data_IF_419416848523
#
_entry.id   IF_419416848523
#
_cell.length_a   1.000
_cell.length_b   1.000
_cell.length_c   1.000
_cell.angle_alpha   90.00
_cell.angle_beta   90.00
_cell.angle_gamma   90.00
#
_symmetry.space_group_name_H-M   'P 1'
#
loop_
_entity.id
_entity.type
_entity.pdbx_description
1 polymer ?
#
# COMPACT_ATOMS: atom_id res chain seq x y z
N UNK A 1 5.10 -33.36 12.92
CA UNK A 1 6.31 -32.44 13.89
C UNK A 1 6.53 -31.21 12.90
N UNK A 2 6.61 -31.67 11.75
CA UNK A 2 7.67 -30.44 11.31
C UNK A 2 6.74 -29.17 10.91
N UNK A 3 5.83 -29.73 10.42
CA UNK A 3 5.02 -28.02 9.54
C UNK A 3 4.73 -26.85 10.98
N UNK A 4 4.45 -27.44 12.04
CA UNK A 4 4.52 -26.03 12.84
C UNK A 4 5.72 -25.76 13.53
N UNK A 5 6.69 -26.29 13.10
CA UNK A 5 8.15 -25.62 13.23
C UNK A 5 8.85 -24.46 12.26
N UNK A 6 8.21 -25.10 10.88
CA UNK A 6 8.95 -24.15 9.81
C UNK A 6 7.44 -23.08 9.87
N UNK A 7 6.20 -23.38 10.06
CA UNK A 7 5.05 -22.02 10.03
C UNK A 7 5.44 -21.14 11.14
N UNK A 8 6.18 -21.26 12.47
CA UNK A 8 6.44 -20.21 13.52
C UNK A 8 7.78 -19.39 12.78
N UNK A 9 8.85 -20.24 12.08
CA UNK A 9 10.13 -19.39 11.78
C UNK A 9 9.57 -18.77 10.57
N UNK A 10 8.77 -19.32 9.75
CA UNK A 10 8.36 -18.49 8.91
C UNK A 10 7.42 -17.07 8.94
N UNK A 11 6.77 -17.01 9.99
CA UNK A 11 6.25 -15.85 11.09
C UNK A 11 6.75 -15.10 11.78
N UNK A 12 8.11 -15.62 12.06
CA UNK A 12 9.14 -14.80 12.93
C UNK A 12 10.09 -13.68 11.98
N UNK A 13 10.47 -14.19 10.84
CA UNK A 13 10.65 -13.74 9.64
C UNK A 13 10.44 -12.47 8.90
N UNK A 14 8.90 -12.80 8.88
CA UNK A 14 7.77 -12.02 8.59
C UNK A 14 7.50 -10.97 9.67
N UNK A 15 7.74 -11.19 10.31
CA UNK A 15 7.75 -9.94 11.60
C UNK A 15 8.86 -9.19 12.13
N UNK A 16 10.24 -9.78 11.52
CA UNK A 16 11.31 -8.92 11.27
C UNK A 16 11.23 -8.27 10.14
N UNK A 17 11.20 -8.88 9.14
CA UNK A 17 11.20 -8.08 7.82
C UNK A 17 10.56 -6.84 8.24
N UNK A 18 8.90 -7.04 8.10
CA UNK A 18 7.80 -5.59 8.67
C UNK A 18 8.65 -4.86 9.70
N UNK A 19 8.92 -5.20 10.79
CA UNK A 19 9.78 -3.89 12.04
C UNK A 19 11.16 -3.40 10.72
N UNK A 20 11.88 -4.32 10.20
CA UNK A 20 12.77 -3.47 8.97
C UNK A 20 12.43 -2.40 8.53
N UNK A 21 10.83 -2.86 7.92
CA UNK A 21 10.34 -2.07 6.55
C UNK A 21 9.86 -0.66 7.42
N UNK A 22 9.43 -1.21 8.80
CA UNK A 22 8.87 0.42 9.66
C UNK A 22 10.21 1.37 10.01
N UNK A 23 10.84 0.83 10.35
CA UNK A 23 12.34 1.54 10.67
C UNK A 23 12.95 2.10 9.66
N UNK A 24 13.12 1.49 8.82
CA UNK A 24 13.75 2.21 7.19
C UNK A 24 12.71 2.87 6.45
N UNK A 25 11.03 2.85 6.82
CA UNK A 25 10.57 3.79 6.75
C UNK A 25 10.08 5.29 7.09
N UNK A 26 10.71 4.93 8.61
CA UNK A 26 10.59 6.18 9.61
C UNK A 26 11.66 6.89 9.97
N UNK A 27 12.81 6.28 9.40
CA UNK A 27 14.25 6.98 8.79
C UNK A 27 14.06 7.86 7.96
N UNK A 28 13.65 7.26 6.35
CA UNK A 28 13.74 7.57 4.82
C UNK A 28 12.55 8.94 4.94
N UNK A 29 11.69 8.90 6.01
CA UNK A 29 10.50 10.27 6.16
C UNK A 29 11.21 10.88 6.98
N UNK A 30 11.92 10.68 7.83
CA UNK A 30 12.59 11.79 8.90
C UNK A 30 13.40 12.73 8.22
N UNK A 31 14.91 12.09 7.39
CA UNK A 31 15.48 12.70 6.32
C UNK A 31 15.01 13.34 5.56
N UNK A 32 13.73 12.83 4.59
CA UNK A 32 13.19 13.83 3.51
C UNK A 32 12.51 14.80 4.20
N UNK A 33 12.12 14.83 5.45
CA UNK A 33 11.51 15.89 6.20
C UNK A 33 12.52 16.97 6.27
N UNK A 34 13.47 16.44 7.10
CA UNK A 34 14.67 17.27 7.19
C UNK A 34 14.96 18.10 6.53
N UNK A 35 15.50 17.33 5.15
CA UNK A 35 15.96 18.05 3.90
C UNK A 35 14.81 18.60 3.31
N UNK A 36 13.50 18.56 3.26
CA UNK A 36 12.69 19.63 2.76
C UNK A 36 12.86 20.54 3.54
N UNK A 37 12.91 21.24 4.92
CA UNK A 37 12.92 22.40 5.71
C UNK A 37 14.15 23.44 6.25
N UNK A 38 15.17 22.33 5.49
CA UNK A 38 16.48 22.74 5.25
C UNK A 38 16.61 23.68 3.28
N UNK A 39 15.77 23.10 2.42
CA UNK A 39 15.80 23.68 0.80
C UNK A 39 14.83 24.54 0.66
N UNK A 40 15.06 25.80 1.62
CA UNK A 40 14.45 27.27 1.86
C UNK A 40 12.92 27.42 1.51
N UNK A 41 12.03 26.26 1.97
CA UNK A 41 10.83 26.72 1.90
C UNK A 41 10.23 26.07 -0.10
N UNK A 42 11.10 25.82 -0.12
CA UNK A 42 10.42 25.22 -1.65
C UNK A 42 10.39 23.57 -1.76
N UNK A 43 9.23 23.41 -1.31
CA UNK A 43 8.62 22.26 -1.07
C UNK A 43 8.07 21.67 -2.64
N UNK A 44 8.83 21.10 -3.19
CA UNK A 44 8.24 20.00 -4.25
C UNK A 44 7.01 18.97 -4.39
N UNK A 45 6.34 19.44 -4.94
CA UNK A 45 5.11 18.36 -5.01
C UNK A 45 5.84 17.10 -5.06
N UNK A 46 6.66 16.70 -5.59
CA UNK A 46 7.29 15.36 -4.98
C UNK A 46 7.70 14.72 -3.92
N UNK A 47 7.88 15.93 -3.32
CA UNK A 47 8.35 15.77 -1.83
C UNK A 47 6.76 14.74 -0.85
N UNK A 48 6.11 15.65 -1.45
CA UNK A 48 4.64 15.54 -0.86
C UNK A 48 4.38 13.84 -0.89
N UNK A 49 4.56 13.58 -2.00
CA UNK A 49 4.11 12.57 -2.51
C UNK A 49 5.35 11.35 -1.79
N UNK A 50 6.40 11.38 -1.68
CA UNK A 50 7.13 10.46 -0.95
C UNK A 50 6.47 10.12 0.82
N UNK A 51 6.51 11.38 1.19
CA UNK A 51 5.93 11.31 2.61
C UNK A 51 4.53 10.41 2.41
N UNK A 52 3.46 10.76 1.56
CA UNK A 52 2.01 9.64 1.20
C UNK A 52 2.79 8.45 1.20
N UNK A 53 3.63 7.98 0.47
CA UNK A 53 4.01 6.21 -0.21
C UNK A 53 4.73 5.80 1.68
N UNK A 54 5.85 6.65 2.42
CA UNK A 54 5.97 6.58 3.42
C UNK A 54 4.75 6.29 4.28
N UNK A 55 3.45 6.99 4.59
CA UNK A 55 2.47 6.80 5.21
C UNK A 55 1.63 5.72 4.91
N UNK A 56 1.27 5.21 3.53
CA UNK A 56 0.88 4.07 3.25
C UNK A 56 1.55 2.39 3.07
N UNK A 57 3.06 2.91 3.17
CA UNK A 57 4.02 1.27 3.84
C UNK A 57 3.74 1.20 5.63
N UNK A 58 3.50 2.30 6.38
CA UNK A 58 3.52 1.94 7.54
C UNK A 58 1.97 1.96 7.91
N UNK A 59 0.97 2.62 6.95
CA UNK A 59 -0.73 1.69 6.47
C UNK A 59 -0.70 0.60 6.93
N UNK A 60 0.19 -0.22 5.93
CA UNK A 60 0.21 -1.47 5.66
C UNK A 60 0.71 -2.32 6.60
N UNK A 61 1.98 -1.90 6.82
CA UNK A 61 2.47 -3.16 8.28
C UNK A 61 1.54 -2.53 9.07
N UNK A 62 0.75 -1.38 9.88
CA UNK A 62 -0.21 -1.29 10.83
C UNK A 62 -1.38 -2.09 10.83
N UNK A 63 -2.15 -2.46 9.66
CA UNK A 63 -3.04 -3.08 9.12
C UNK A 63 -2.76 -4.90 9.50
N UNK A 64 -1.33 -4.95 9.04
CA UNK A 64 -0.99 -6.69 8.75
C UNK A 64 -0.98 -7.14 10.45
N UNK A 65 -0.16 -6.06 11.13
CA UNK A 65 -0.11 -6.20 12.81
C UNK A 65 -1.95 -5.98 13.38
N UNK A 66 -2.29 -5.95 12.95
CA UNK A 66 -3.96 -5.77 13.64
C UNK A 66 -4.79 -6.90 13.06
N UNK A 67 -4.66 -7.33 12.18
CA UNK A 67 -5.76 -8.29 11.28
C UNK A 67 -5.04 -9.84 11.36
N UNK A 68 -3.27 -10.02 10.81
CA UNK A 68 -2.84 -10.62 10.99
C UNK A 68 -2.95 -11.04 9.58
N UNK A 69 -3.84 -10.37 8.54
CA UNK A 69 -3.70 -10.75 7.05
C UNK A 69 -3.30 -9.20 6.17
N UNK A 70 -2.91 -9.48 5.53
CA UNK A 70 -3.01 -8.06 4.73
C UNK A 70 -4.38 -8.60 3.87
N UNK A 71 -5.26 -7.73 3.82
CA UNK A 71 -6.21 -7.42 2.74
C UNK A 71 -5.85 -7.09 1.79
N UNK A 72 -6.29 -7.60 0.82
CA UNK A 72 -5.74 -7.82 -1.21
C UNK A 72 -5.88 -6.67 -1.84
N UNK A 73 -7.15 -6.26 -1.12
CA UNK A 73 -7.19 -4.46 -1.29
C UNK A 73 -6.59 -3.41 -1.19
N UNK A 74 -5.06 -3.56 -0.11
CA UNK A 74 -4.29 -2.87 0.45
C UNK A 74 -3.27 -2.81 -1.01
N UNK A 75 -2.78 -3.75 -1.50
CA UNK A 75 -1.66 -3.42 -2.39
C UNK A 75 -2.51 -2.59 -3.76
N UNK A 76 -3.83 -3.17 -4.07
CA UNK A 76 -4.05 -2.47 -5.18
C UNK A 76 -4.87 -1.45 -4.78
N UNK A 77 -5.22 -0.64 -3.76
CA UNK A 77 -4.95 1.03 -3.26
C UNK A 77 -4.03 1.44 -3.34
N UNK A 78 -2.79 1.17 -3.22
CA UNK A 78 -1.38 1.42 -3.04
C UNK A 78 -1.17 1.78 -4.89
N UNK A 79 -1.22 0.40 -5.42
CA UNK A 79 -1.06 0.43 -6.96
C UNK A 79 -1.74 1.50 -7.72
N UNK A 80 -3.34 2.06 -7.41
CA UNK A 80 -3.80 2.78 -8.26
C UNK A 80 -2.88 3.98 -7.52
N UNK A 81 -2.50 4.82 -6.30
CA UNK A 81 -2.15 5.63 -5.70
C UNK A 81 -1.00 5.83 -6.88
N UNK A 82 -0.01 5.16 -6.69
CA UNK A 82 0.83 5.23 -7.82
C UNK A 82 1.25 5.31 -8.76
N UNK A 83 -0.14 4.91 -9.82
CA UNK A 83 -0.36 5.14 -11.03
C UNK A 83 -0.53 7.02 -10.95
N UNK A 84 -1.42 7.23 -10.15
CA UNK A 84 -2.04 8.42 -10.17
C UNK A 84 -0.81 9.63 -9.60
N UNK A 85 -0.30 9.22 -8.93
CA UNK A 85 0.80 10.45 -8.49
C UNK A 85 1.71 9.80 -9.83
N UNK A 86 2.37 9.21 -10.59
CA UNK A 86 2.84 8.71 -11.97
C UNK A 86 2.04 10.22 -12.66
N UNK A 87 1.09 10.19 -13.26
CA UNK A 87 0.35 10.73 -13.85
C UNK A 87 0.37 12.66 -13.58
N UNK A 88 0.69 12.84 -12.12
CA UNK A 88 0.75 14.41 -11.57
C UNK A 88 1.93 14.48 -11.89
N UNK A 89 2.98 13.82 -11.66
CA UNK A 89 4.37 14.18 -11.86
C UNK A 89 4.79 14.63 -13.53
N UNK A 90 4.07 14.18 -14.41
CA UNK A 90 4.24 14.08 -15.56
C UNK A 90 4.47 15.48 -15.86
N UNK A 91 5.57 16.22 -16.74
CA UNK A 91 5.50 17.01 -17.27
C UNK A 91 5.06 17.49 -18.52
N UNK A 92 4.74 18.47 -18.62
CA UNK A 92 4.14 19.47 -19.82
C UNK A 92 4.98 19.01 -21.03
N UNK A 93 4.70 17.83 -21.33
CA UNK A 93 5.47 16.96 -22.26
C UNK A 93 5.52 15.49 -23.01
N UNK A 94 5.33 14.81 -22.11
CA UNK A 94 5.09 13.14 -21.95
C UNK A 94 3.97 13.02 -23.17
N UNK A 95 3.89 12.12 -23.45
CA UNK A 95 2.78 11.55 -24.60
C UNK A 95 1.76 11.16 -23.85
N UNK A 96 0.66 11.83 -24.47
CA UNK A 96 -0.51 11.83 -24.41
C UNK A 96 -1.19 10.46 -24.51
N UNK A 97 -0.38 9.57 -24.94
CA UNK A 97 -0.58 7.54 -25.23
C UNK A 97 -0.26 7.55 -23.40
N UNK A 98 0.79 7.51 -23.36
CA UNK A 98 1.28 7.38 -21.69
C UNK A 98 0.16 7.46 -20.43
N UNK A 99 -0.60 8.65 -20.93
CA UNK A 99 -1.42 9.07 -19.90
C UNK A 99 -2.56 7.92 -20.10
N UNK A 100 -2.89 7.36 -21.38
CA UNK A 100 -3.61 7.30 -21.50
C UNK A 100 -3.73 5.75 -20.81
N UNK A 101 -2.50 5.14 -20.91
CA UNK A 101 -2.55 3.56 -20.97
C UNK A 101 -2.08 4.05 -19.21
N UNK A 102 -2.01 4.80 -18.60
CA UNK A 102 -2.22 5.15 -17.21
C UNK A 102 -3.22 4.92 -16.65
N UNK A 103 -4.19 5.63 -16.99
CA UNK A 103 -5.73 5.97 -16.80
C UNK A 103 -6.37 4.48 -16.59
N UNK A 104 -6.00 3.92 -17.53
CA UNK A 104 -6.51 2.64 -18.36
C UNK A 104 -6.35 1.66 -17.17
N UNK A 105 -5.03 1.39 -16.93
CA UNK A 105 -4.22 0.76 -15.74
C UNK A 105 -5.07 0.98 -14.28
N UNK A 106 -5.28 2.31 -13.85
CA UNK A 106 -6.22 2.45 -12.75
C UNK A 106 -8.04 2.18 -12.57
N UNK A 107 -8.36 2.28 -14.35
CA UNK A 107 -9.54 1.57 -14.42
C UNK A 107 -9.81 -0.14 -14.29
N UNK A 108 -8.50 -0.50 -14.28
CA UNK A 108 -8.67 -2.40 -14.29
C UNK A 108 -8.44 -2.37 -13.06
N UNK A 109 -7.39 -1.45 -12.13
CA UNK A 109 -7.26 -2.25 -11.08
C UNK A 109 -8.56 -1.58 -9.86
N UNK A 110 -8.88 -0.29 -10.57
CA UNK A 110 -9.95 -0.01 -9.63
C UNK A 110 -11.47 -1.20 -9.67
N UNK A 111 -11.35 -1.79 -10.71
CA UNK A 111 -12.61 -2.84 -11.27
C UNK A 111 -11.97 -4.34 -10.23
N UNK A 112 -10.99 -4.43 -10.71
CA UNK A 112 -10.47 -5.97 -9.66
C UNK A 112 -10.79 -5.30 -7.64
N UNK A 113 -10.29 -4.52 -7.65
CA UNK A 113 -10.29 -4.03 -5.83
C UNK A 113 -11.86 -4.01 -5.47
N UNK A 114 -13.00 -3.59 -6.50
CA UNK A 114 -14.39 -4.02 -6.81
C UNK A 114 -14.74 -5.20 -6.39
N UNK A 115 -14.67 -5.88 -7.17
CA UNK A 115 -14.72 -7.24 -7.38
C UNK A 115 -13.91 -8.39 -6.25
N UNK A 116 -12.95 -7.98 -5.64
CA UNK A 116 -12.73 -8.32 -4.49
C UNK A 116 -13.26 -7.80 -3.40
N UNK A 117 -13.24 -6.59 -2.90
CA UNK A 117 -14.24 -6.01 -2.09
C UNK A 117 -16.13 -6.73 -2.04
N UNK A 118 -16.92 -6.97 -3.00
CA UNK A 118 -17.94 -7.69 -3.37
C UNK A 118 -17.99 -9.34 -2.54
N UNK A 119 -16.54 -10.01 -3.34
CA UNK A 119 -16.58 -11.31 -2.85
C UNK A 119 -16.64 -11.20 -0.81
N UNK A 120 -15.66 -10.66 -0.56
CA UNK A 120 -15.55 -10.54 0.60
C UNK A 120 -16.62 -10.67 1.66
N UNK A 121 -17.41 -9.01 1.30
CA UNK A 121 -18.84 -9.03 1.61
C UNK A 121 -19.27 -10.67 1.84
N UNK A 122 -19.81 -11.17 0.81
CA UNK A 122 -20.34 -12.35 0.26
C UNK A 122 -19.90 -13.43 1.23
N UNK A 123 -18.61 -13.30 1.56
CA UNK A 123 -18.00 -14.72 2.37
C UNK A 123 -18.11 -14.27 3.73
N UNK A 124 -18.13 -13.04 4.04
CA UNK A 124 -18.99 -12.58 6.02
C UNK A 124 -20.24 -12.81 5.98
N UNK A 125 -21.36 -12.74 4.94
CA UNK A 125 -22.92 -12.98 5.00
C UNK A 125 -22.72 -14.18 4.93
N UNK A 126 -22.35 -15.17 4.25
CA UNK A 126 -22.13 -16.57 4.66
C UNK A 126 -21.67 -17.27 5.76
N UNK A 127 -20.87 -16.47 6.45
CA UNK A 127 -20.40 -17.15 7.41
C UNK A 127 -21.13 -16.35 8.77
N UNK A 128 -21.95 -15.03 8.90
CA UNK A 128 -22.97 -15.02 9.78
C UNK A 128 -24.22 -15.62 9.92
N UNK A 129 -24.67 -16.29 8.78
CA UNK A 129 -25.56 -17.58 8.17
C UNK A 129 -25.34 -18.82 8.80
N UNK A 130 -23.97 -19.20 8.88
CA UNK A 130 -24.04 -20.11 9.41
C UNK A 130 -23.24 -20.61 10.95
N UNK A 131 -23.65 -19.29 11.61
CA UNK A 131 -23.57 -19.42 12.89
C UNK A 131 -24.96 -19.75 13.71
N UNK A 132 -25.64 -21.09 13.88
CA UNK A 132 -26.61 -21.55 15.10
C UNK A 132 -26.13 -20.71 16.58
N UNK A 133 -27.64 -20.43 16.59
CA UNK A 133 -27.72 -19.75 18.36
C UNK A 133 -26.79 -20.89 18.77
#
# INVERSE_FOLDING_TARGET
>A
MSSKHISNFIEQIEKALLLFIVAGTVWAAGFDIIHMFNSQGKMALADLFMLFIYAEILGMVGAFYKDHRIPVTLPIIIAITALTRMILLQTKGDDSIRILYECLGIFILAGSAFVLSYKDKLSLEKLSLRKPE
#
